data_IF_883221211262
#
_entry.id   IF_883221211262
#
_cell.length_a   1.000
_cell.length_b   1.000
_cell.length_c   1.000
_cell.angle_alpha   90.00
_cell.angle_beta   90.00
_cell.angle_gamma   90.00
#
_symmetry.space_group_name_H-M   'P 1'
#
loop_
_entity.id
_entity.type
_entity.pdbx_description
1 polymer ?
#
# COMPACT_ATOMS: atom_id res chain seq x y z
N UNK A 1 13.44 -8.43 14.27
CA UNK A 1 13.01 -8.57 12.92
C UNK A 1 12.38 -7.34 13.12
N UNK A 2 12.65 -6.02 13.08
CA UNK A 2 12.11 -4.79 13.36
C UNK A 2 10.47 -4.15 12.61
N UNK A 3 9.91 -3.79 13.29
CA UNK A 3 9.02 -2.77 12.42
C UNK A 3 9.43 -1.69 11.56
N UNK A 4 8.91 -2.30 10.02
CA UNK A 4 9.55 -1.43 8.78
C UNK A 4 8.38 -0.43 8.50
N UNK A 5 7.39 -0.30 9.21
CA UNK A 5 6.83 1.19 8.53
C UNK A 5 7.06 2.09 9.12
N UNK A 6 6.93 3.08 8.09
CA UNK A 6 7.03 4.72 8.83
C UNK A 6 5.87 5.22 9.82
N UNK A 7 6.45 5.86 10.66
CA UNK A 7 4.99 6.76 11.68
C UNK A 7 4.67 7.94 10.41
N UNK A 8 3.38 8.72 11.02
CA UNK A 8 2.57 10.00 10.32
C UNK A 8 4.01 10.83 10.04
N UNK A 9 4.59 11.18 11.34
CA UNK A 9 5.93 11.90 11.71
C UNK A 9 7.00 12.08 10.53
N UNK A 10 7.08 10.79 10.39
CA UNK A 10 8.32 10.36 9.53
C UNK A 10 7.74 10.28 8.31
N UNK A 11 6.75 10.06 7.77
CA UNK A 11 6.04 10.71 6.18
C UNK A 11 5.84 11.97 5.89
N UNK A 12 5.33 12.47 6.79
CA UNK A 12 5.37 14.04 6.69
C UNK A 12 7.03 14.70 6.25
N UNK A 13 7.86 14.30 7.38
CA UNK A 13 9.31 14.84 7.21
C UNK A 13 9.99 14.49 5.95
N UNK A 14 9.67 13.15 5.08
CA UNK A 14 10.23 12.54 4.18
C UNK A 14 9.51 13.62 3.37
N UNK A 15 8.28 13.39 3.00
CA UNK A 15 7.86 14.25 2.04
C UNK A 15 8.35 16.12 1.99
N UNK A 16 8.78 15.88 3.16
CA UNK A 16 8.89 17.86 3.20
C UNK A 16 10.18 18.29 2.59
N UNK A 17 11.10 16.68 2.73
CA UNK A 17 12.40 16.83 2.34
C UNK A 17 13.30 16.05 0.55
N UNK A 18 12.09 15.78 0.31
CA UNK A 18 11.93 15.47 -0.99
C UNK A 18 11.81 16.68 -2.19
N UNK A 19 12.38 16.33 -3.87
CA UNK A 19 11.67 17.38 -4.25
C UNK A 19 10.40 17.43 -5.01
N UNK A 20 9.78 18.12 -5.49
CA UNK A 20 8.48 18.03 -5.81
C UNK A 20 8.08 16.75 -6.54
N UNK A 21 9.06 16.26 -7.48
CA UNK A 21 8.44 15.42 -8.19
C UNK A 21 8.77 13.84 -7.66
N UNK A 22 9.70 14.15 -6.76
CA UNK A 22 9.56 12.73 -5.16
C UNK A 22 8.29 12.42 -4.49
N UNK A 23 8.12 13.81 -4.59
CA UNK A 23 7.14 14.04 -3.11
C UNK A 23 6.08 13.62 -4.38
N UNK A 24 5.63 13.46 -5.04
CA UNK A 24 4.30 13.07 -6.59
C UNK A 24 4.40 11.90 -5.95
N UNK A 25 5.48 11.17 -6.02
CA UNK A 25 5.71 9.68 -5.86
C UNK A 25 5.63 9.06 -4.15
N UNK A 26 6.08 9.82 -3.41
CA UNK A 26 5.80 9.84 -1.64
C UNK A 26 4.27 9.63 -1.54
N UNK A 27 3.93 10.88 -2.21
CA UNK A 27 2.28 10.87 -2.25
C UNK A 27 1.83 9.42 -2.62
N UNK A 28 1.44 8.94 -3.97
CA UNK A 28 0.96 7.60 -4.36
C UNK A 28 1.19 6.71 -3.27
N UNK A 29 2.99 6.32 -2.84
CA UNK A 29 3.47 5.03 -2.03
C UNK A 29 2.45 5.17 -0.63
N UNK A 30 2.36 6.48 -0.04
CA UNK A 30 1.65 6.42 1.31
C UNK A 30 -0.15 6.18 0.96
N UNK A 31 -0.33 6.87 0.30
CA UNK A 31 -2.06 6.97 -0.08
C UNK A 31 -2.70 5.74 -0.72
N UNK A 32 -1.82 4.97 -1.69
CA UNK A 32 -2.44 3.85 -2.58
C UNK A 32 -1.43 2.76 -2.36
N UNK A 33 -0.31 3.14 -1.38
CA UNK A 33 0.50 1.41 -0.79
C UNK A 33 1.45 1.43 -2.56
N UNK A 34 1.41 1.75 -3.26
CA UNK A 34 2.38 1.50 -4.48
C UNK A 34 3.77 0.87 -3.94
N UNK A 35 4.24 0.30 -5.05
CA UNK A 35 5.58 0.41 -5.22
C UNK A 35 6.18 1.48 -5.77
N UNK A 36 7.64 1.41 -5.61
CA UNK A 36 8.32 2.41 -6.18
C UNK A 36 8.56 2.62 -7.38
N UNK A 37 8.12 1.23 -8.21
CA UNK A 37 7.94 1.56 -9.90
C UNK A 37 6.24 1.70 -9.76
N UNK A 38 5.60 0.87 -9.63
CA UNK A 38 4.45 1.14 -9.49
C UNK A 38 4.06 2.97 -9.54
N UNK A 39 4.70 3.67 -8.62
CA UNK A 39 4.45 5.17 -8.50
C UNK A 39 5.07 5.42 -9.20
N UNK A 40 6.48 5.16 -9.68
CA UNK A 40 7.11 5.86 -11.08
C UNK A 40 6.65 5.80 -12.00
N UNK A 41 5.79 4.86 -12.56
CA UNK A 41 5.56 4.63 -14.28
C UNK A 41 3.56 4.55 -14.19
N UNK A 42 3.11 4.61 -13.28
CA UNK A 42 1.55 5.14 -13.09
C UNK A 42 1.11 5.99 -14.12
N UNK A 43 -0.11 6.40 -15.25
CA UNK A 43 0.10 7.08 -15.76
C UNK A 43 -1.69 7.43 -15.69
N UNK A 44 -1.41 8.72 -16.42
CA UNK A 44 -3.35 9.19 -16.15
C UNK A 44 -4.10 8.21 -16.81
N UNK A 45 -4.35 7.70 -17.70
CA UNK A 45 -5.55 6.45 -17.84
C UNK A 45 -5.54 5.44 -16.88
N UNK A 46 -4.70 5.41 -15.95
CA UNK A 46 -4.85 4.91 -14.72
C UNK A 46 -6.15 4.90 -14.34
N UNK A 47 -6.06 6.08 -13.85
CA UNK A 47 -6.94 7.03 -12.67
C UNK A 47 -8.00 6.90 -13.71
N UNK A 48 -9.32 6.47 -13.27
CA UNK A 48 -10.77 6.24 -13.45
C UNK A 48 -11.50 7.42 -12.86
N UNK A 49 -12.38 8.15 -13.18
CA UNK A 49 -13.49 8.43 -11.87
C UNK A 49 -14.81 8.15 -12.15
N UNK A 50 -15.27 7.60 -11.14
CA UNK A 50 -17.00 6.64 -11.30
C UNK A 50 -17.97 7.37 -11.36
N UNK A 51 -18.77 7.40 -12.44
CA UNK A 51 -19.90 8.67 -13.01
C UNK A 51 -20.62 9.06 -11.85
N UNK A 52 -20.95 7.75 -11.09
CA UNK A 52 -22.08 8.07 -10.61
C UNK A 52 -22.06 8.95 -8.89
N UNK A 53 -20.63 8.15 -8.65
CA UNK A 53 -20.22 8.53 -7.07
C UNK A 53 -19.09 9.95 -6.95
N UNK A 54 -18.49 10.29 -7.91
CA UNK A 54 -17.29 10.87 -8.03
C UNK A 54 -16.71 10.44 -7.92
N UNK A 55 -16.12 9.27 -7.13
CA UNK A 55 -15.05 8.66 -6.73
C UNK A 55 -13.91 8.14 -7.67
N UNK A 56 -13.04 8.51 -7.09
CA UNK A 56 -11.52 8.24 -7.90
C UNK A 56 -11.04 6.93 -7.57
N UNK A 57 -10.48 5.89 -8.55
CA UNK A 57 -10.15 4.96 -8.65
C UNK A 57 -8.30 4.53 -9.23
N UNK A 58 -7.98 4.20 -8.86
CA UNK A 58 -6.65 3.65 -9.70
C UNK A 58 -6.88 2.45 -9.68
N UNK A 59 -7.27 2.12 -11.33
CA UNK A 59 -7.18 0.48 -12.29
C UNK A 59 -6.14 0.47 -12.81
N UNK A 60 -5.41 -0.82 -12.65
CA UNK A 60 -4.08 -1.23 -13.73
C UNK A 60 -4.79 -2.49 -14.61
N UNK A 61 -5.01 -2.51 -15.83
CA UNK A 61 -5.68 -3.57 -15.97
C UNK A 61 -4.00 -4.55 -16.66
N UNK A 62 -4.53 -5.76 -16.87
CA UNK A 62 -3.48 -7.12 -17.24
C UNK A 62 -3.82 -6.05 -18.78
N UNK A 63 -2.35 -6.54 -18.72
CA UNK A 63 -1.66 -6.10 -19.99
C UNK A 63 -1.32 -4.64 -20.05
N UNK A 64 -2.46 -3.39 -19.06
CA UNK A 64 -1.24 -2.00 -19.17
C UNK A 64 -0.33 -2.41 -17.79
N UNK A 65 0.04 -3.42 -16.90
CA UNK A 65 0.66 -3.17 -15.88
C UNK A 65 1.84 -3.57 -16.61
N UNK A 66 2.23 -4.23 -17.81
CA UNK A 66 3.86 -4.02 -18.55
C UNK A 66 5.02 -2.88 -18.36
N UNK A 67 5.78 -3.28 -17.71
CA UNK A 67 6.78 -2.16 -17.05
C UNK A 67 6.37 -1.76 -16.10
N UNK A 68 4.89 -1.64 -15.13
CA UNK A 68 4.54 -0.90 -14.41
C UNK A 68 4.19 -1.90 -13.48
N UNK A 69 3.89 -2.80 -13.05
CA UNK A 69 3.94 -3.82 -12.00
C UNK A 69 4.10 -4.86 -12.20
N UNK A 70 4.68 -5.87 -10.95
CA UNK A 70 5.56 -6.76 -10.73
C UNK A 70 4.71 -8.06 -11.71
N UNK A 71 5.01 -8.83 -13.39
CA UNK A 71 4.39 -8.81 -14.03
C UNK A 71 3.30 -9.09 -14.54
N UNK A 72 3.02 -7.59 -14.73
CA UNK A 72 2.09 -7.20 -15.28
C UNK A 72 0.71 -7.47 -14.34
N UNK A 73 0.98 -7.58 -13.28
CA UNK A 73 -0.43 -7.89 -12.38
C UNK A 73 -1.43 -7.06 -12.40
N UNK A 74 -2.84 -6.94 -12.21
CA UNK A 74 -4.28 -6.00 -11.75
C UNK A 74 -3.86 -5.49 -10.61
N UNK A 75 -4.37 -4.23 -10.66
CA UNK A 75 -4.72 -3.48 -9.09
C UNK A 75 -6.12 -2.38 -9.35
N UNK A 76 -6.38 -2.57 -8.71
CA UNK A 76 -7.67 -1.78 -7.88
C UNK A 76 -7.85 -1.20 -6.77
N UNK A 77 -7.56 0.05 -6.64
CA UNK A 77 -7.16 0.68 -5.50
C UNK A 77 -8.29 1.94 -5.30
N UNK A 78 -9.16 2.25 -4.30
CA UNK A 78 -10.06 3.17 -4.32
C UNK A 78 -9.39 4.44 -3.86
N UNK A 79 -9.59 5.42 -4.38
CA UNK A 79 -8.70 6.70 -4.21
C UNK A 79 -9.75 7.11 -2.63
N UNK A 80 -8.27 7.20 -1.29
CA UNK A 80 -9.33 8.13 -0.05
C UNK A 80 -9.77 9.05 -0.49
N UNK A 81 -11.22 9.19 -0.27
CA UNK A 81 -11.46 11.06 -0.01
C UNK A 81 -10.66 11.64 0.09
N UNK A 82 -10.14 12.00 1.36
CA UNK A 82 -8.97 13.08 1.74
C UNK A 82 -7.55 12.76 0.91
N UNK A 83 -7.46 12.13 -0.38
CA UNK A 83 -6.72 12.18 -0.83
C UNK A 83 -7.11 12.45 -2.86
N UNK A 84 -8.52 12.69 -2.96
CA UNK A 84 -8.91 12.71 -4.02
C UNK A 84 -8.30 14.23 -4.92
N UNK A 85 -8.58 15.53 -3.47
CA UNK A 85 -8.24 16.58 -4.70
C UNK A 85 -6.54 16.70 -4.62
N UNK A 86 -5.60 15.48 -4.20
CA UNK A 86 -4.48 16.12 -4.78
C UNK A 86 -4.23 14.91 -5.57
N UNK A 87 -4.71 13.72 -5.83
CA UNK A 87 -5.05 13.18 -7.33
C UNK A 87 -5.18 14.13 -8.53
N UNK A 88 -6.53 14.80 -8.83
CA UNK A 88 -7.01 15.57 -9.33
C UNK A 88 -6.05 16.53 -9.57
N UNK A 89 -5.20 17.35 -8.89
CA UNK A 89 -4.21 18.26 -9.36
C UNK A 89 -2.87 17.32 -9.89
N UNK A 90 -2.94 16.01 -9.99
CA UNK A 90 -1.79 15.57 -10.16
C UNK A 90 -1.96 15.27 -11.76
N UNK A 91 -3.28 14.96 -11.76
CA UNK A 91 -4.35 14.93 -13.38
C UNK A 91 -4.10 15.90 -14.39
N UNK A 92 -4.37 17.21 -13.45
CA UNK A 92 -4.56 18.46 -14.92
C UNK A 92 -3.42 18.39 -15.55
N UNK A 93 -4.27 18.56 -17.63
CA UNK A 93 -2.96 19.40 -18.27
C UNK A 93 -2.48 17.91 -17.90
N UNK A 94 -2.61 16.63 -18.26
CA UNK A 94 -1.84 15.16 -18.42
C UNK A 94 -2.74 14.73 -19.51
N UNK A 95 -1.91 14.23 -20.79
CA UNK A 95 -2.43 13.30 -21.80
C UNK A 95 -2.63 12.01 -21.17
N UNK A 96 -3.32 11.10 -21.67
CA UNK A 96 -3.45 9.78 -21.61
C UNK A 96 -2.73 8.85 -21.01
N UNK A 97 -1.83 8.68 -21.84
CA UNK A 97 -0.68 7.95 -21.44
C UNK A 97 0.73 8.82 -21.09
N UNK A 98 0.27 10.07 -19.98
CA UNK A 98 1.40 10.54 -19.74
C UNK A 98 1.64 10.07 -17.94
N UNK A 99 3.15 10.06 -18.04
CA UNK A 99 3.09 9.58 -16.57
C UNK A 99 2.84 10.55 -15.83
N UNK A 100 2.06 10.34 -14.19
CA UNK A 100 2.54 11.19 -13.14
C UNK A 100 3.09 11.78 -12.86
N UNK A 101 4.32 10.79 -12.62
CA UNK A 101 5.82 11.36 -11.88
C UNK A 101 6.92 11.26 -13.33
N UNK A 102 7.46 12.27 -13.17
CA UNK A 102 8.69 12.19 -14.34
C UNK A 102 10.24 12.01 -14.54
N UNK A 103 10.26 11.24 -12.98
CA UNK A 103 11.48 10.40 -12.05
C UNK A 103 11.77 9.37 -12.49
N UNK A 104 12.83 8.50 -12.90
CA UNK A 104 12.98 7.20 -12.40
C UNK A 104 12.42 6.73 -11.03
N UNK A 105 12.81 4.94 -11.39
CA UNK A 105 12.72 4.39 -9.60
C UNK A 105 13.51 5.08 -9.12
N UNK A 106 14.79 4.76 -9.77
CA UNK A 106 16.06 4.98 -8.51
C UNK A 106 15.82 5.90 -8.26
N UNK A 107 15.48 7.70 -9.17
CA UNK A 107 16.56 8.68 -8.36
C UNK A 107 14.92 9.15 -7.29
N UNK A 108 14.03 8.10 -7.32
CA UNK A 108 12.92 8.46 -5.90
C UNK A 108 12.97 7.44 -4.62
N UNK A 109 13.89 6.63 -5.09
CA UNK A 109 14.51 5.87 -3.89
C UNK A 109 15.61 6.77 -3.54
N UNK A 110 16.26 7.55 -4.26
CA UNK A 110 17.84 7.88 -3.12
C UNK A 110 17.21 9.16 -3.55
N UNK A 111 15.98 10.27 -3.55
CA UNK A 111 15.60 11.19 -2.68
C UNK A 111 15.00 10.91 -1.85
N UNK A 112 14.25 9.23 -1.75
CA UNK A 112 13.73 9.25 -0.36
C UNK A 112 14.93 8.83 0.68
N UNK A 113 15.80 7.93 0.10
CA UNK A 113 17.45 8.26 0.98
C UNK A 113 17.72 9.42 1.42
N UNK A 114 17.97 10.24 0.76
CA UNK A 114 18.38 11.30 1.16
C UNK A 114 17.61 12.07 2.18
N UNK A 115 16.51 12.21 2.03
CA UNK A 115 15.32 12.75 2.49
C UNK A 115 15.43 11.93 4.15
N UNK A 116 15.42 10.84 4.00
CA UNK A 116 15.83 10.09 5.48
C UNK A 116 17.03 10.73 6.13
N UNK A 117 17.91 10.82 5.31
CA UNK A 117 19.62 10.95 6.04
C UNK A 117 19.08 12.74 6.81
N UNK A 118 18.78 13.62 6.19
CA UNK A 118 18.34 14.78 6.02
C UNK A 118 17.38 15.03 7.71
N UNK A 119 16.18 14.40 7.56
CA UNK A 119 15.54 14.18 9.02
C UNK A 119 15.77 13.21 9.96
N UNK A 120 17.16 12.72 9.97
CA UNK A 120 17.44 11.59 10.49
C UNK A 120 16.60 10.47 11.07
N UNK A 121 16.12 10.26 10.15
CA UNK A 121 15.48 9.18 9.92
C UNK A 121 16.02 7.44 9.75
N UNK A 122 16.42 6.63 10.71
CA UNK A 122 16.99 5.42 10.67
C UNK A 122 16.53 4.67 9.50
N UNK A 123 16.79 4.11 8.49
CA UNK A 123 15.97 3.62 7.40
C UNK A 123 15.95 2.28 7.50
N UNK A 124 17.40 1.04 8.59
CA UNK A 124 17.27 -0.10 8.57
C UNK A 124 16.38 -1.12 7.44
N UNK A 125 16.50 -1.01 6.47
CA UNK A 125 16.37 -1.39 4.96
C UNK A 125 14.61 -1.25 5.03
N UNK A 126 14.26 -0.15 5.35
CA UNK A 126 12.14 0.36 5.18
C UNK A 126 12.54 0.85 3.76
N UNK A 127 13.61 1.73 3.21
CA UNK A 127 13.87 2.55 1.99
C UNK A 127 11.93 2.90 1.60
N UNK A 128 12.14 2.86 0.29
CA UNK A 128 10.60 3.09 -0.23
C UNK A 128 9.51 2.19 0.46
N UNK A 129 9.59 0.79 0.41
CA UNK A 129 8.63 -0.25 1.06
C UNK A 129 7.95 0.31 2.56
N UNK A 130 8.79 0.82 3.29
CA UNK A 130 8.61 1.46 4.40
C UNK A 130 7.32 2.30 4.58
N UNK A 131 6.82 3.49 3.43
CA UNK A 131 5.50 3.58 3.15
C UNK A 131 4.57 2.26 2.66
N UNK A 132 4.90 1.51 2.34
CA UNK A 132 4.08 0.25 1.84
C UNK A 132 3.71 -0.75 3.46
N UNK A 133 4.43 -0.70 4.22
CA UNK A 133 4.50 -1.25 5.47
C UNK A 133 3.03 0.04 6.35
N UNK A 134 3.40 1.39 6.29
CA UNK A 134 2.50 2.18 7.18
C UNK A 134 1.25 1.93 6.65
N UNK A 135 0.99 1.96 4.95
CA UNK A 135 -0.82 1.50 4.21
C UNK A 135 -0.87 0.22 4.88
N UNK A 136 -0.13 -0.48 4.38
CA UNK A 136 -0.76 -1.90 5.04
C UNK A 136 -1.33 -1.75 6.73
N UNK A 137 -0.25 -0.83 7.24
CA UNK A 137 -1.44 -0.84 9.04
C UNK A 137 -2.47 -0.34 8.71
N UNK A 138 -2.45 0.98 8.19
CA UNK A 138 -3.34 1.91 8.33
C UNK A 138 -4.86 1.58 7.54
N UNK A 139 -4.98 0.70 6.61
CA UNK A 139 -5.35 -0.33 6.31
C UNK A 139 -6.85 -0.57 7.27
N UNK A 140 -5.87 -1.96 7.54
CA UNK A 140 -6.24 -2.70 8.74
C UNK A 140 -6.65 -1.53 9.65
N UNK A 141 -6.31 -0.57 10.20
CA UNK A 141 -7.23 -0.09 11.07
C UNK A 141 -8.53 0.34 10.64
N UNK A 142 -8.62 0.37 9.17
CA UNK A 142 -9.67 1.43 8.74
C UNK A 142 -10.83 -0.24 8.27
N UNK A 143 -10.03 -1.26 8.32
CA UNK A 143 -11.01 -2.52 7.48
C UNK A 143 -11.21 -3.01 8.91
N UNK A 144 -10.22 -3.02 10.10
CA UNK A 144 -10.78 -4.40 10.78
C UNK A 144 -11.05 -3.29 11.64
N UNK A 145 -12.26 -4.64 12.69
CA UNK A 145 -12.62 -4.49 13.81
C UNK A 145 -11.42 -4.63 15.57
N UNK A 146 -11.78 -4.43 16.09
CA UNK A 146 -10.99 -4.80 17.54
C UNK A 146 -10.76 -6.56 17.52
N UNK A 147 -11.59 -7.25 17.08
CA UNK A 147 -12.40 -8.52 17.43
C UNK A 147 -11.53 -9.01 15.69
N UNK A 148 -11.36 -8.85 14.81
CA UNK A 148 -10.75 -9.15 13.54
C UNK A 148 -9.65 -8.76 13.82
N UNK A 149 -8.89 -8.12 14.43
CA UNK A 149 -7.35 -7.91 14.71
C UNK A 149 -6.93 -8.66 15.66
N UNK A 150 -7.77 -8.56 17.03
CA UNK A 150 -7.49 -9.68 17.52
C UNK A 150 -7.17 -11.25 16.60
N UNK A 151 -8.46 -11.59 16.45
CA UNK A 151 -7.99 -12.95 15.35
C UNK A 151 -7.28 -12.77 14.35
N UNK A 152 -6.54 -11.65 13.45
CA UNK A 152 -5.17 -11.28 12.80
C UNK A 152 -4.18 -12.15 13.71
N UNK A 153 -3.93 -11.53 15.02
CA UNK A 153 -2.80 -11.94 15.89
C UNK A 153 -2.73 -13.22 15.83
N UNK A 154 -4.19 -13.82 16.23
CA UNK A 154 -4.31 -15.57 16.55
C UNK A 154 -3.78 -16.28 15.05
N UNK A 155 -4.19 -15.58 13.80
CA UNK A 155 -3.62 -16.45 12.72
C UNK A 155 -2.14 -16.28 12.93
N UNK A 156 -1.51 -14.79 12.77
CA UNK A 156 -0.05 -14.72 12.91
C UNK A 156 0.39 -15.66 13.41
N UNK A 157 -0.40 -15.65 14.64
CA UNK A 157 0.74 -16.89 16.33
C UNK A 157 0.43 -18.36 15.74
N UNK A 158 -0.44 -18.57 14.79
CA UNK A 158 -0.54 -19.55 14.23
C UNK A 158 0.62 -20.08 13.16
N UNK A 159 0.79 -19.30 12.69
CA UNK A 159 1.54 -19.27 10.93
C UNK A 159 3.00 -18.77 11.58
N UNK A 160 3.55 -18.26 12.09
CA UNK A 160 4.84 -18.38 13.09
C UNK A 160 5.47 -19.44 13.62
N UNK A 161 4.04 -20.57 14.10
CA UNK A 161 4.47 -21.29 14.70
C UNK A 161 4.31 -22.87 13.79
N UNK A 162 4.26 -22.57 12.61
CA UNK A 162 4.38 -23.57 11.57
C UNK A 162 2.70 -24.46 11.01
N UNK A 163 1.80 -24.20 12.67
CA UNK A 163 0.32 -24.51 12.10
C UNK A 163 -0.30 -23.76 11.37
N UNK A 164 -1.42 -24.26 10.82
CA UNK A 164 -2.61 -23.78 9.97
C UNK A 164 -2.96 -22.74 10.26
N UNK A 165 -3.84 -21.50 9.50
CA UNK A 165 -4.19 -20.15 10.35
C UNK A 165 -5.10 -20.44 11.01
N UNK A 166 -5.98 -21.43 10.99
CA UNK A 166 -7.61 -21.54 11.68
C UNK A 166 -7.12 -22.30 12.74
N UNK A 167 -5.74 -23.16 13.11
CA UNK A 167 -5.69 -23.96 14.24
C UNK A 167 -6.38 -23.20 15.36
N UNK A 168 -6.72 -24.30 15.93
CA UNK A 168 -8.06 -23.86 16.93
C UNK A 168 -9.10 -23.04 17.08
N UNK A 169 -9.56 -23.01 16.10
CA UNK A 169 -10.77 -22.24 15.47
C UNK A 169 -11.91 -23.38 15.30
N UNK A 170 -12.27 -23.88 16.14
CA UNK A 170 -13.55 -24.55 16.41
C UNK A 170 -15.40 -24.29 16.14
N UNK A 171 -15.53 -23.37 16.64
CA UNK A 171 -16.90 -23.08 17.35
C UNK A 171 -17.30 -21.71 15.85
N UNK A 172 -18.62 -21.79 15.62
CA UNK A 172 -19.15 -21.42 14.40
C UNK A 172 -18.67 -19.56 14.37
N UNK A 173 -18.80 -19.03 15.46
CA UNK A 173 -18.36 -17.71 15.90
C UNK A 173 -17.30 -17.34 15.85
N UNK A 174 -16.31 -18.13 15.59
CA UNK A 174 -14.91 -17.96 15.71
C UNK A 174 -14.72 -18.37 14.25
N UNK A 175 -15.64 -19.29 13.29
CA UNK A 175 -14.95 -19.40 12.59
C UNK A 175 -15.43 -18.43 11.43
N UNK A 176 -17.02 -17.90 11.53
CA UNK A 176 -17.41 -16.16 10.66
C UNK A 176 -16.18 -15.24 11.33
N UNK A 177 -15.81 -14.74 12.66
CA UNK A 177 -14.98 -13.93 12.62
C UNK A 177 -13.33 -14.24 11.96
N UNK A 178 -12.96 -15.44 12.13
CA UNK A 178 -11.57 -16.34 10.91
C UNK A 178 -12.51 -15.39 9.29
N UNK A 179 -13.18 -15.77 8.93
CA UNK A 179 -13.85 -15.66 7.84
C UNK A 179 -13.36 -13.98 7.39
N UNK A 180 -14.51 -13.20 7.75
CA UNK A 180 -14.35 -11.51 7.66
C UNK A 180 -12.96 -10.96 7.93
N UNK A 181 -12.22 -11.25 8.97
CA UNK A 181 -11.11 -11.32 9.32
C UNK A 181 -10.05 -11.77 7.88
N UNK A 182 -9.97 -12.67 7.42
CA UNK A 182 -9.20 -13.37 5.77
C UNK A 182 -10.01 -12.44 4.87
N UNK A 183 -11.23 -12.28 4.33
CA UNK A 183 -11.82 -11.07 3.60
C UNK A 183 -10.81 -9.93 3.99
N UNK A 184 -11.37 -9.36 4.49
CA UNK A 184 -10.36 -8.27 4.85
C UNK A 184 -8.80 -8.34 4.70
N UNK A 185 -8.43 -8.70 5.34
CA UNK A 185 -6.95 -8.84 4.63
C UNK A 185 -6.03 -9.33 3.13
N UNK A 186 -7.61 -10.11 2.53
CA UNK A 186 -7.08 -10.28 1.07
C UNK A 186 -7.70 -8.88 0.26
N UNK A 187 -8.09 -8.28 1.28
CA UNK A 187 -8.80 -6.85 0.42
C UNK A 187 -7.50 -6.07 0.37
N UNK A 188 -6.76 -6.08 1.62
CA UNK A 188 -5.42 -5.35 1.60
C UNK A 188 -4.49 -6.21 0.76
N UNK A 189 -4.37 -7.44 0.87
CA UNK A 189 -3.69 -7.66 -0.40
C UNK A 189 -3.84 -7.66 -1.33
N UNK A 190 -5.22 -7.47 -2.17
CA UNK A 190 -5.30 -6.79 -3.32
C UNK A 190 -5.13 -5.72 -3.90
N UNK A 191 -5.03 -4.62 -2.65
CA UNK A 191 -4.57 -3.08 -3.17
C UNK A 191 -2.93 -3.30 -3.60
N UNK A 192 -2.49 -4.48 -2.53
CA UNK A 192 -0.86 -4.24 -2.97
C UNK A 192 -0.71 -5.48 -3.49
N UNK A 193 -1.62 -6.31 -4.27
CA UNK A 193 -1.58 -6.86 -5.25
C UNK A 193 -0.63 -8.29 -4.83
N UNK A 194 -0.68 -8.73 -3.99
CA UNK A 194 -0.23 -10.11 -3.43
C UNK A 194 -1.09 -11.27 -3.89
N UNK A 195 -2.48 -10.60 -4.18
CA UNK A 195 -2.97 -11.81 -4.28
C UNK A 195 -3.93 -12.47 -2.83
N UNK A 196 -4.38 -13.55 -2.91
CA UNK A 196 -5.24 -13.81 -1.76
C UNK A 196 -5.02 -14.66 -1.07
N UNK A 197 -5.12 -15.13 0.40
CA UNK A 197 -4.27 -16.30 0.78
C UNK A 197 -2.67 -15.81 1.44
N UNK A 198 -2.80 -14.95 1.53
CA UNK A 198 -0.98 -14.42 1.37
C UNK A 198 -0.27 -14.24 3.07
N UNK A 199 -0.66 -15.32 3.76
CA UNK A 199 -0.10 -14.97 5.29
C UNK A 199 0.85 -14.71 5.72
N UNK A 200 2.18 -15.29 4.88
CA UNK A 200 3.85 -14.97 5.57
C UNK A 200 3.63 -13.57 4.37
N UNK A 201 2.97 -13.11 3.70
CA UNK A 201 3.02 -11.39 3.55
C UNK A 201 2.69 -10.66 4.23
N UNK A 202 1.25 -11.33 5.33
CA UNK A 202 0.78 -10.47 6.32
C UNK A 202 1.36 -10.42 7.30
N UNK A 203 2.22 -11.38 7.70
CA UNK A 203 3.44 -11.52 8.73
C UNK A 203 4.48 -10.39 8.35
N UNK A 204 4.70 -10.04 7.58
CA UNK A 204 5.96 -9.05 7.13
C UNK A 204 5.18 -8.07 7.35
N UNK A 205 4.41 -7.46 7.10
CA UNK A 205 3.37 -6.21 7.36
C UNK A 205 3.16 -5.80 8.73
N UNK A 206 2.83 -6.98 9.38
CA UNK A 206 1.95 -6.92 10.73
C UNK A 206 3.21 -6.87 11.93
N UNK A 207 4.36 -7.41 11.46
CA UNK A 207 5.53 -7.53 12.81
C UNK A 207 5.85 -6.18 12.90
N UNK A 208 6.25 -6.19 14.17
CA UNK A 208 6.20 -5.40 15.27
C UNK A 208 7.76 -5.35 15.30
#
# INVERSE_FOLDING_TARGET
MQNRAYTAKEMQLIREQVSSEVGKAVDLMQHLGLRVREAAYVRREHFQCHPETGRWQLKIENRQGAGITKGGRYREIQIPVSFQPRVEQLLQGKERQERLVKVASSTIRDGIHRACQKAEIPQHGRGAHGFRHAYARQRMDQLMTREQKDMMQRILANCRDGKKANYGIFNKRDGALYATTKEAMDHIHGELGHGKNRWELAMRYMKD
#
